data_IF_286537718047
#
_entry.id   IF_286537718047
#
_cell.length_a   1.000
_cell.length_b   1.000
_cell.length_c   1.000
_cell.angle_alpha   90.00
_cell.angle_beta   90.00
_cell.angle_gamma   90.00
#
_symmetry.space_group_name_H-M   'P 1'
#
loop_
_entity.id
_entity.type
_entity.pdbx_description
1 polymer ?
#
# COMPACT_ATOMS: atom_id res chain seq x y z
N UNK A 1 46.69 -47.78 -0.53
CA UNK A 1 47.65 -48.78 -0.53
C UNK A 1 47.76 -49.04 -1.62
N UNK A 2 48.94 -48.39 -2.26
CA UNK A 2 50.15 -48.12 -3.47
C UNK A 2 51.08 -47.13 -2.91
N UNK A 3 52.43 -48.24 -2.51
CA UNK A 3 53.10 -47.15 -2.04
C UNK A 3 53.69 -46.87 -3.86
N UNK A 4 53.64 -45.94 -3.12
CA UNK A 4 54.64 -44.42 -3.94
C UNK A 4 56.01 -44.48 -3.63
N UNK A 5 56.71 -45.25 -4.10
CA UNK A 5 58.29 -45.29 -3.74
C UNK A 5 58.51 -43.75 -3.69
N UNK A 6 59.03 -43.40 -2.79
CA UNK A 6 59.76 -42.72 -1.87
C UNK A 6 61.65 -43.08 -2.06
N UNK A 7 62.20 -42.36 -3.16
CA UNK A 7 63.21 -41.77 -3.51
C UNK A 7 63.78 -40.68 -2.71
N UNK A 8 64.38 -41.97 -1.87
CA UNK A 8 65.78 -41.27 -0.35
C UNK A 8 66.24 -40.52 -1.34
N UNK A 9 66.09 -38.55 -0.72
CA UNK A 9 66.79 -37.79 -1.59
C UNK A 9 67.83 -37.88 -0.84
N UNK A 10 68.76 -38.62 0.41
CA UNK A 10 69.47 -38.27 1.16
C UNK A 10 71.02 -38.34 -0.16
N UNK A 11 71.88 -37.40 -0.03
CA UNK A 11 73.30 -37.07 -0.59
C UNK A 11 73.91 -38.30 -1.07
N UNK A 12 73.95 -39.19 -0.52
CA UNK A 12 74.15 -40.90 -0.68
C UNK A 12 73.73 -41.57 -2.11
N UNK A 13 71.98 -41.10 -1.40
CA UNK A 13 71.40 -42.24 -2.56
C UNK A 13 71.32 -41.23 -3.89
N UNK A 14 71.26 -40.22 -3.75
CA UNK A 14 71.38 -39.29 -4.87
C UNK A 14 73.10 -39.65 -5.70
N UNK A 15 74.30 -39.41 -5.18
CA UNK A 15 75.40 -39.75 -5.35
C UNK A 15 75.60 -40.75 -5.53
N UNK A 16 74.83 -42.21 -5.11
CA UNK A 16 75.09 -43.75 -5.58
C UNK A 16 73.94 -43.77 -7.45
N UNK A 17 73.14 -43.25 -7.37
CA UNK A 17 72.22 -42.96 -8.44
C UNK A 17 72.96 -42.39 -9.55
N UNK A 18 73.58 -41.17 -9.23
CA UNK A 18 74.58 -40.42 -10.42
C UNK A 18 75.50 -41.47 -11.26
N UNK A 19 76.03 -41.87 -9.83
CA UNK A 19 77.20 -42.95 -10.68
C UNK A 19 76.53 -44.08 -10.91
N UNK A 20 75.21 -44.83 -10.75
CA UNK A 20 74.47 -45.55 -11.67
C UNK A 20 74.16 -45.52 -12.94
N UNK A 21 73.33 -44.29 -13.34
CA UNK A 21 73.34 -43.27 -13.94
C UNK A 21 74.56 -43.09 -14.86
N UNK A 22 75.83 -42.80 -14.75
CA UNK A 22 77.26 -42.89 -15.11
C UNK A 22 77.37 -43.90 -15.85
N UNK A 23 77.68 -44.79 -15.17
CA UNK A 23 78.05 -46.42 -15.51
C UNK A 23 76.85 -46.82 -16.63
N UNK A 24 75.48 -46.79 -16.45
CA UNK A 24 74.42 -47.31 -17.44
C UNK A 24 74.38 -46.22 -18.72
N UNK A 25 75.13 -45.52 -18.76
CA UNK A 25 75.29 -44.57 -19.79
C UNK A 25 76.60 -44.96 -20.86
N UNK A 26 77.56 -45.36 -20.05
CA UNK A 26 78.73 -46.05 -20.90
C UNK A 26 78.45 -47.94 -21.21
N UNK A 27 77.27 -48.75 -20.68
CA UNK A 27 77.04 -49.64 -21.00
C UNK A 27 76.09 -49.26 -22.27
N UNK A 28 75.30 -48.25 -22.17
CA UNK A 28 74.39 -47.94 -23.59
C UNK A 28 75.23 -47.21 -24.97
N UNK A 29 76.49 -47.05 -24.45
CA UNK A 29 77.09 -46.54 -25.56
C UNK A 29 78.23 -47.41 -26.06
N UNK A 30 78.33 -49.07 -25.58
CA UNK A 30 78.57 -49.94 -26.72
C UNK A 30 77.72 -50.57 -26.92
N UNK A 31 76.32 -50.44 -26.95
CA UNK A 31 75.58 -51.49 -27.45
C UNK A 31 74.73 -50.95 -28.99
N UNK A 32 75.14 -49.38 -28.60
CA UNK A 32 74.25 -48.08 -30.13
C UNK A 32 74.71 -48.60 -31.33
N UNK A 33 76.21 -49.44 -31.48
CA UNK A 33 76.90 -49.12 -32.99
C UNK A 33 76.37 -50.17 -34.14
N UNK A 34 74.74 -50.68 -33.74
CA UNK A 34 74.52 -51.60 -34.43
C UNK A 34 72.76 -51.45 -34.84
N UNK A 35 72.27 -50.36 -34.41
CA UNK A 35 70.86 -49.89 -35.48
C UNK A 35 70.36 -48.48 -35.59
N UNK A 36 70.95 -48.35 -37.17
CA UNK A 36 70.74 -47.11 -37.31
C UNK A 36 69.60 -47.88 -39.24
N UNK A 37 68.45 -47.40 -38.76
CA UNK A 37 67.10 -47.39 -39.47
C UNK A 37 65.78 -47.16 -39.14
N UNK A 38 65.04 -46.40 -39.91
CA UNK A 38 63.42 -46.00 -40.37
C UNK A 38 63.39 -45.72 -38.56
N UNK A 39 62.58 -44.03 -38.84
CA UNK A 39 61.66 -43.46 -39.68
C UNK A 39 61.06 -42.00 -39.32
N UNK A 40 61.21 -41.67 -40.45
CA UNK A 40 60.86 -40.22 -40.79
C UNK A 40 59.53 -39.64 -40.72
N UNK A 41 58.63 -39.52 -40.53
CA UNK A 41 57.19 -38.65 -40.72
C UNK A 41 56.26 -38.13 -39.64
N UNK A 42 56.29 -36.86 -39.77
CA UNK A 42 55.08 -35.77 -39.46
C UNK A 42 53.99 -36.16 -38.97
N UNK A 43 53.28 -34.70 -38.23
CA UNK A 43 51.79 -34.06 -38.11
C UNK A 43 51.72 -33.42 -36.87
N UNK A 44 52.36 -32.08 -36.94
CA UNK A 44 51.03 -30.91 -37.26
C UNK A 44 49.84 -30.68 -37.07
N UNK A 45 49.15 -29.85 -37.05
CA UNK A 45 48.14 -28.88 -35.95
C UNK A 45 48.61 -28.52 -34.35
N UNK A 46 48.47 -27.39 -33.83
CA UNK A 46 48.15 -25.99 -34.59
C UNK A 46 47.49 -25.21 -33.67
N UNK A 47 47.84 -24.30 -32.86
CA UNK A 47 47.22 -22.85 -32.98
C UNK A 47 46.46 -22.44 -31.65
N UNK A 48 45.77 -21.67 -31.03
CA UNK A 48 46.70 -20.50 -30.28
C UNK A 48 45.62 -20.08 -29.73
N UNK A 49 45.85 -18.60 -28.39
CA UNK A 49 46.60 -18.47 -28.21
C UNK A 49 45.84 -17.67 -26.48
N UNK A 50 47.07 -17.31 -25.54
CA UNK A 50 46.47 -16.85 -24.34
C UNK A 50 47.65 -16.82 -23.23
N UNK A 51 48.30 -15.82 -23.46
CA UNK A 51 50.06 -15.32 -22.85
C UNK A 51 49.74 -15.76 -21.26
N UNK A 52 50.85 -15.82 -20.36
CA UNK A 52 51.12 -14.83 -19.51
C UNK A 52 52.79 -15.51 -18.65
N UNK A 53 53.77 -14.30 -18.72
CA UNK A 53 55.01 -14.83 -18.40
C UNK A 53 56.23 -15.86 -17.51
N UNK A 54 56.06 -17.42 -17.90
CA UNK A 54 56.95 -18.10 -17.38
C UNK A 54 58.29 -18.75 -18.38
N UNK A 55 58.88 -17.86 -18.87
CA UNK A 55 60.24 -18.26 -19.33
C UNK A 55 61.33 -18.64 -18.50
N UNK A 56 62.46 -18.76 -19.33
CA UNK A 56 63.52 -19.06 -18.63
C UNK A 56 63.54 -20.39 -17.59
N UNK A 57 64.55 -21.57 -18.30
CA UNK A 57 65.29 -21.62 -19.05
C UNK A 57 65.74 -23.29 -19.47
N UNK A 58 65.23 -23.31 -20.78
CA UNK A 58 65.80 -25.17 -21.50
C UNK A 58 67.38 -24.57 -21.63
N UNK A 59 67.94 -25.63 -20.80
CA UNK A 59 68.86 -25.51 -20.90
C UNK A 59 69.59 -26.65 -21.85
N UNK A 60 70.05 -25.94 -23.13
CA UNK A 60 70.67 -26.72 -23.86
C UNK A 60 71.93 -27.05 -23.73
N UNK A 61 72.67 -27.97 -23.34
CA UNK A 61 73.49 -28.47 -22.55
C UNK A 61 74.04 -29.12 -23.99
N UNK A 62 74.94 -27.90 -24.39
CA UNK A 62 75.49 -27.78 -25.58
C UNK A 62 77.15 -28.95 -24.80
N UNK A 63 76.91 -30.18 -25.43
CA UNK A 63 78.13 -31.19 -24.91
C UNK A 63 79.30 -31.15 -25.75
N UNK A 64 79.92 -30.55 -25.37
CA UNK A 64 81.32 -30.06 -25.62
C UNK A 64 81.76 -31.19 -26.49
N UNK A 65 81.74 -31.56 -27.70
CA UNK A 65 82.28 -32.76 -28.48
C UNK A 65 83.80 -33.00 -27.93
N UNK A 66 84.14 -33.45 -26.88
CA UNK A 66 85.68 -34.19 -25.97
C UNK A 66 85.76 -34.98 -27.03
N UNK A 67 87.11 -34.66 -27.74
CA UNK A 67 87.76 -35.82 -28.30
C UNK A 67 87.61 -37.13 -27.45
N UNK A 68 86.61 -37.80 -27.83
CA UNK A 68 87.07 -39.60 -27.65
C UNK A 68 88.25 -40.06 -27.87
N UNK A 69 89.38 -39.58 -27.27
CA UNK A 69 90.69 -40.50 -27.39
C UNK A 69 90.23 -41.46 -26.56
N UNK A 70 90.55 -42.77 -27.14
CA UNK A 70 90.62 -44.11 -26.36
C UNK A 70 91.45 -44.28 -25.64
N UNK A 71 91.74 -43.94 -24.31
CA UNK A 71 93.03 -44.18 -23.80
C UNK A 71 93.58 -45.40 -23.18
N UNK A 72 92.62 -46.37 -23.64
CA UNK A 72 93.09 -47.64 -23.34
C UNK A 72 94.26 -48.00 -24.72
N UNK A 73 93.72 -47.72 -25.75
CA UNK A 73 94.08 -47.54 -27.74
C UNK A 73 94.98 -46.59 -27.12
N UNK A 74 95.36 -45.23 -26.74
CA UNK A 74 96.78 -44.60 -26.59
C UNK A 74 97.97 -45.00 -25.80
N UNK A 75 97.39 -45.42 -24.60
CA UNK A 75 98.37 -46.42 -23.65
C UNK A 75 99.04 -47.45 -24.05
N UNK A 76 98.35 -48.40 -25.20
CA UNK A 76 98.69 -49.60 -26.35
C UNK A 76 99.41 -48.99 -26.92
N UNK A 77 99.44 -47.53 -27.68
CA UNK A 77 100.50 -47.46 -28.70
C UNK A 77 101.50 -47.11 -28.16
N UNK A 78 101.53 -46.42 -27.03
CA UNK A 78 103.26 -45.65 -26.30
C UNK A 78 103.78 -47.15 -26.01
N UNK A 79 103.18 -47.69 -25.16
CA UNK A 79 103.92 -49.21 -25.19
C UNK A 79 104.71 -49.71 -26.39
N UNK A 80 103.87 -49.56 -27.07
CA UNK A 80 104.56 -50.61 -28.67
C UNK A 80 104.98 -49.69 -29.82
N UNK A 81 105.55 -48.65 -29.16
CA UNK A 81 106.72 -48.03 -29.42
C UNK A 81 107.99 -48.46 -29.58
N UNK A 82 108.64 -48.61 -30.47
CA UNK A 82 110.22 -49.28 -30.35
C UNK A 82 111.42 -48.21 -30.11
N UNK A 83 111.32 -46.73 -30.34
CA UNK A 83 112.16 -45.56 -30.37
C UNK A 83 112.17 -44.99 -29.19
N UNK A 84 111.07 -45.22 -28.21
CA UNK A 84 111.51 -44.30 -26.80
C UNK A 84 111.53 -45.04 -25.68
N UNK A 85 111.93 -44.78 -24.35
CA UNK A 85 112.78 -45.35 -23.26
C UNK A 85 111.66 -45.44 -23.00
N UNK A 86 111.94 -46.68 -21.45
CA UNK A 86 111.29 -46.86 -20.81
C UNK A 86 110.50 -46.04 -19.24
N UNK A 87 111.22 -45.01 -19.20
CA UNK A 87 110.48 -44.25 -18.16
C UNK A 87 110.23 -42.83 -18.96
N UNK A 88 110.25 -43.04 -20.19
CA UNK A 88 109.27 -41.81 -21.37
C UNK A 88 108.00 -42.40 -21.11
N UNK A 89 107.94 -43.79 -21.81
CA UNK A 89 106.83 -44.54 -21.83
C UNK A 89 105.79 -44.27 -20.69
N UNK A 90 106.67 -44.98 -19.42
CA UNK A 90 106.12 -44.20 -18.13
C UNK A 90 105.52 -42.83 -18.24
N UNK A 91 106.52 -41.94 -18.22
CA UNK A 91 105.93 -40.65 -18.01
C UNK A 91 104.66 -40.19 -19.17
N UNK A 92 104.72 -40.50 -20.40
CA UNK A 92 103.87 -40.44 -21.27
C UNK A 92 102.36 -40.84 -21.01
N UNK A 93 102.16 -42.35 -20.27
CA UNK A 93 101.55 -42.98 -19.51
C UNK A 93 100.55 -42.53 -18.40
N UNK A 94 101.42 -42.24 -17.62
CA UNK A 94 100.55 -41.24 -16.62
C UNK A 94 100.77 -39.72 -16.98
N UNK A 95 101.00 -38.79 -17.45
CA UNK A 95 100.83 -37.91 -17.93
C UNK A 95 99.39 -38.09 -18.69
N UNK A 96 98.75 -38.78 -19.91
CA UNK A 96 97.39 -39.43 -20.20
C UNK A 96 96.64 -39.97 -19.20
N UNK A 97 96.96 -40.43 -17.81
CA UNK A 97 96.24 -40.73 -16.86
C UNK A 97 95.89 -39.78 -16.03
N UNK A 98 96.81 -38.66 -15.52
CA UNK A 98 96.80 -37.69 -14.74
C UNK A 98 95.71 -36.79 -15.44
N UNK A 99 96.08 -36.46 -17.09
CA UNK A 99 94.84 -35.52 -17.84
C UNK A 99 93.73 -36.11 -17.90
N UNK A 100 93.32 -37.18 -17.45
CA UNK A 100 91.76 -37.53 -17.60
C UNK A 100 91.39 -37.91 -16.25
N UNK A 101 92.15 -37.88 -15.51
CA UNK A 101 91.59 -37.42 -13.96
C UNK A 101 91.40 -36.30 -13.92
N UNK A 102 92.19 -35.04 -14.16
CA UNK A 102 91.67 -33.73 -14.76
C UNK A 102 90.58 -33.58 -14.95
N UNK A 103 90.55 -33.94 -16.25
CA UNK A 103 89.21 -33.63 -17.08
C UNK A 103 88.05 -34.01 -16.50
N UNK A 104 88.10 -35.41 -15.61
CA UNK A 104 87.18 -36.12 -14.85
C UNK A 104 86.46 -35.22 -13.26
N UNK A 105 87.89 -34.91 -13.14
CA UNK A 105 87.64 -33.41 -12.12
C UNK A 105 86.64 -32.80 -12.22
N UNK A 106 87.41 -31.87 -13.08
CA UNK A 106 86.78 -30.45 -14.05
C UNK A 106 85.12 -30.46 -14.75
N UNK A 107 85.30 -32.02 -15.06
CA UNK A 107 83.96 -32.50 -15.40
C UNK A 107 82.64 -32.45 -13.98
N UNK A 108 82.88 -33.25 -13.33
CA UNK A 108 82.48 -33.71 -11.89
C UNK A 108 82.55 -32.14 -10.77
N UNK A 109 83.74 -31.50 -11.03
CA UNK A 109 83.37 -30.18 -10.22
C UNK A 109 82.22 -28.82 -10.83
N UNK A 110 82.12 -28.86 -12.13
CA UNK A 110 81.61 -28.37 -13.11
C UNK A 110 79.89 -28.76 -12.83
N UNK A 111 79.76 -30.07 -13.01
CA UNK A 111 77.84 -30.74 -12.71
C UNK A 111 77.80 -30.75 -11.59
N UNK A 112 78.59 -30.84 -10.32
CA UNK A 112 78.07 -30.24 -8.90
C UNK A 112 78.18 -29.08 -8.61
N UNK A 113 78.65 -27.82 -9.37
CA UNK A 113 78.14 -26.73 -9.02
C UNK A 113 77.03 -26.01 -9.67
N UNK A 114 76.68 -26.63 -11.14
CA UNK A 114 75.41 -26.96 -11.68
C UNK A 114 74.48 -26.97 -10.77
N UNK A 115 74.70 -28.10 -10.15
CA UNK A 115 73.46 -28.93 -9.17
C UNK A 115 73.13 -27.82 -8.28
N UNK A 116 74.47 -27.53 -7.30
CA UNK A 116 74.14 -26.18 -6.44
C UNK A 116 73.88 -25.18 -6.92
N UNK A 117 73.98 -24.69 -7.69
CA UNK A 117 73.37 -23.45 -8.15
C UNK A 117 71.64 -23.69 -8.71
N UNK A 118 71.43 -25.09 -9.58
CA UNK A 118 70.02 -25.10 -9.55
C UNK A 118 69.24 -25.83 -8.25
N UNK A 119 69.91 -26.59 -7.41
CA UNK A 119 69.22 -26.27 -6.01
C UNK A 119 68.61 -25.14 -5.13
N UNK A 120 69.89 -24.24 -5.44
CA UNK A 120 69.54 -22.97 -4.39
C UNK A 120 68.08 -22.13 -5.85
N UNK A 121 68.18 -22.67 -6.58
CA UNK A 121 67.12 -21.12 -7.69
C UNK A 121 65.81 -22.24 -7.28
N UNK A 122 66.05 -23.67 -7.25
CA UNK A 122 64.42 -24.84 -6.95
C UNK A 122 64.35 -24.31 -5.30
N UNK A 123 65.06 -24.27 -4.58
CA UNK A 123 64.62 -23.79 -3.11
C UNK A 123 64.16 -22.06 -2.91
N UNK A 124 64.95 -21.03 -4.03
CA UNK A 124 64.30 -19.38 -3.76
C UNK A 124 62.89 -19.72 -4.75
N UNK A 125 62.76 -21.00 -5.75
CA UNK A 125 61.49 -20.97 -6.57
C UNK A 125 60.44 -21.50 -5.69
N UNK A 126 60.90 -22.84 -4.79
CA UNK A 126 59.56 -22.60 -3.82
C UNK A 126 58.99 -21.88 -2.68
N UNK A 127 60.05 -20.97 -2.18
CA UNK A 127 60.07 -20.02 -1.15
C UNK A 127 58.97 -18.93 -1.47
N UNK A 128 59.31 -18.54 -3.20
CA UNK A 128 58.52 -17.93 -3.76
C UNK A 128 57.03 -18.06 -4.30
N UNK A 129 56.77 -19.30 -4.73
CA UNK A 129 55.52 -19.98 -4.60
C UNK A 129 54.99 -20.58 -3.21
N UNK A 130 55.38 -20.82 -2.30
CA UNK A 130 54.82 -20.56 -1.16
C UNK A 130 54.04 -18.98 -0.62
N UNK A 131 55.26 -18.05 -0.56
CA UNK A 131 54.80 -16.95 -0.52
C UNK A 131 53.36 -16.00 -1.23
N UNK A 132 53.54 -16.42 -2.47
CA UNK A 132 52.02 -16.50 -3.49
C UNK A 132 50.90 -17.02 -3.48
N UNK A 133 51.20 -18.52 -2.77
CA UNK A 133 50.22 -19.43 -2.37
C UNK A 133 49.65 -18.96 -1.30
N UNK A 134 50.01 -18.55 0.05
CA UNK A 134 49.83 -18.04 1.59
C UNK A 134 49.09 -16.50 0.98
N UNK A 135 49.34 -15.78 0.02
CA UNK A 135 49.12 -14.25 -0.25
C UNK A 135 47.63 -14.41 -1.42
N UNK A 136 47.41 -15.85 -2.02
CA UNK A 136 46.40 -15.79 -3.01
C UNK A 136 44.89 -16.52 -1.82
N UNK A 137 45.14 -17.49 -1.28
CA UNK A 137 44.73 -17.72 0.09
C UNK A 137 43.79 -16.60 0.53
N UNK A 138 44.68 -15.89 1.45
CA UNK A 138 44.46 -14.53 1.78
C UNK A 138 43.09 -13.29 1.03
N UNK A 139 43.94 -13.28 -0.46
CA UNK A 139 42.91 -12.53 -1.10
C UNK A 139 41.51 -13.84 -1.02
N UNK A 140 41.48 -14.55 -1.91
CA UNK A 140 40.09 -15.43 -1.61
C UNK A 140 39.68 -15.35 -0.09
N UNK A 141 40.23 -15.46 0.99
CA UNK A 141 39.30 -15.49 2.22
C UNK A 141 38.80 -13.97 2.16
N UNK A 142 39.34 -12.67 1.94
CA UNK A 142 38.92 -11.58 1.81
C UNK A 142 37.82 -11.42 0.67
N UNK A 143 37.97 -11.77 -0.21
CA UNK A 143 36.57 -11.76 -1.67
C UNK A 143 35.64 -12.48 -1.05
N UNK A 144 35.59 -13.80 -0.32
CA UNK A 144 34.16 -14.35 -0.07
C UNK A 144 33.86 -13.56 1.03
N UNK A 145 34.77 -12.83 2.42
CA UNK A 145 34.06 -12.20 3.04
C UNK A 145 33.50 -10.79 2.85
N UNK A 146 33.75 -10.08 1.73
CA UNK A 146 33.29 -9.17 0.47
C UNK A 146 31.90 -9.88 -0.18
N UNK A 147 32.28 -10.89 -0.92
CA UNK A 147 30.67 -11.34 -1.37
C UNK A 147 29.68 -11.53 -0.49
N UNK A 148 29.75 -12.38 0.59
CA UNK A 148 28.73 -12.54 1.80
C UNK A 148 28.77 -10.87 2.35
N UNK A 149 29.50 -10.17 2.52
CA UNK A 149 28.79 -8.86 3.39
C UNK A 149 28.06 -8.01 2.01
N UNK A 150 28.04 -7.94 0.47
CA UNK A 150 27.99 -7.44 -0.02
C UNK A 150 26.35 -7.94 -0.24
N UNK A 151 25.92 -9.77 -0.28
CA UNK A 151 25.04 -10.45 -0.42
C UNK A 151 24.01 -9.93 1.01
N UNK A 152 24.51 -9.55 2.29
CA UNK A 152 23.65 -9.22 3.29
C UNK A 152 23.33 -7.90 3.41
N UNK A 153 23.99 -7.18 2.95
CA UNK A 153 23.73 -5.40 2.44
C UNK A 153 22.46 -5.66 1.09
N UNK A 154 22.84 -6.14 0.15
CA UNK A 154 21.51 -6.66 -0.52
C UNK A 154 20.42 -6.73 -0.37
N UNK A 155 20.26 -7.54 0.68
CA UNK A 155 19.32 -8.29 1.14
C UNK A 155 18.90 -7.01 1.75
N UNK A 156 19.42 -6.30 3.15
CA UNK A 156 18.87 -5.47 3.93
C UNK A 156 18.24 -4.25 2.92
N UNK A 157 19.12 -3.64 2.11
CA UNK A 157 18.16 -2.63 1.11
C UNK A 157 16.68 -3.17 0.20
N UNK A 158 17.05 -4.54 0.09
CA UNK A 158 15.57 -5.36 -0.45
C UNK A 158 14.56 -5.10 0.58
N UNK A 159 14.75 -5.66 1.77
CA UNK A 159 13.83 -5.41 3.30
C UNK A 159 13.35 -3.94 3.28
N UNK A 160 14.42 -3.27 2.99
CA UNK A 160 14.01 -1.91 3.82
C UNK A 160 13.27 -1.08 2.65
N UNK A 161 13.24 -1.52 1.46
CA UNK A 161 12.41 -0.83 -0.48
C UNK A 161 11.38 -1.55 -0.13
N UNK A 162 10.72 -3.07 0.59
CA UNK A 162 9.70 -3.44 0.97
C UNK A 162 8.86 -2.69 1.93
N UNK A 163 9.95 -2.46 3.36
CA UNK A 163 9.20 -1.71 4.43
C UNK A 163 8.89 -0.34 3.80
N UNK A 164 9.52 0.50 3.27
CA UNK A 164 9.23 1.88 3.00
C UNK A 164 8.14 1.85 1.92
N UNK A 165 7.55 0.83 1.09
CA UNK A 165 6.71 0.81 0.14
C UNK A 165 5.27 0.37 1.12
N UNK A 166 5.68 -0.59 2.29
CA UNK A 166 4.22 -0.63 2.51
C UNK A 166 3.92 0.43 3.65
N UNK A 167 5.53 1.10 4.46
CA UNK A 167 5.10 2.31 4.83
C UNK A 167 4.11 3.21 4.44
N UNK A 168 4.86 3.75 3.01
CA UNK A 168 3.52 4.53 2.14
C UNK A 168 2.64 4.25 1.41
N UNK A 169 2.19 3.02 1.67
CA UNK A 169 0.57 2.51 1.37
C UNK A 169 0.04 2.80 2.66
N UNK A 170 0.72 2.27 4.11
CA UNK A 170 -0.22 2.43 4.97
C UNK A 170 -0.22 4.15 5.61
N UNK A 171 0.60 5.30 5.21
CA UNK A 171 0.29 6.27 5.35
C UNK A 171 -0.57 6.86 3.86
N UNK A 172 -0.73 6.22 3.10
CA UNK A 172 -2.31 6.59 2.22
C UNK A 172 -3.06 6.08 2.59
N UNK A 173 -3.42 4.79 3.29
CA UNK A 173 -4.47 4.41 3.81
C UNK A 173 -5.36 4.87 4.79
N UNK A 174 -4.47 5.46 5.84
CA UNK A 174 -4.45 6.36 6.94
C UNK A 174 -5.20 7.92 6.43
N UNK A 175 -3.91 8.59 5.60
CA UNK A 175 -5.02 9.54 5.12
C UNK A 175 -6.09 9.46 4.59
N UNK A 176 -6.57 8.34 4.24
CA UNK A 176 -7.67 8.25 3.34
C UNK A 176 -9.04 8.37 4.01
N UNK A 177 -8.29 7.09 5.57
CA UNK A 177 -9.33 7.19 6.51
C UNK A 177 -9.78 8.39 7.73
N UNK A 178 -9.01 9.25 8.01
CA UNK A 178 -8.83 10.62 8.08
C UNK A 178 -9.56 11.20 7.48
N UNK A 179 -9.49 11.45 6.15
CA UNK A 179 -10.69 12.21 5.28
C UNK A 179 -12.29 12.10 5.52
N UNK A 180 -12.09 10.64 5.83
CA UNK A 180 -13.31 9.72 5.55
C UNK A 180 -14.18 10.24 7.07
N UNK A 181 -12.91 10.03 7.92
CA UNK A 181 -13.66 10.33 9.62
C UNK A 181 -14.36 11.67 9.50
N UNK A 182 -13.27 12.50 8.48
CA UNK A 182 -13.69 13.94 8.63
C UNK A 182 -15.29 14.62 7.99
N UNK A 183 -15.37 13.52 7.14
CA UNK A 183 -16.51 13.79 6.47
C UNK A 183 -17.66 13.31 6.58
N UNK A 184 -18.07 12.01 8.02
CA UNK A 184 -18.52 11.22 8.83
C UNK A 184 -18.85 12.06 9.58
N UNK A 185 -18.13 13.15 10.25
CA UNK A 185 -18.07 13.64 11.51
C UNK A 185 -19.30 15.08 10.55
N UNK A 186 -18.83 15.54 10.13
CA UNK A 186 -19.47 16.84 9.05
C UNK A 186 -21.09 16.30 8.81
N UNK A 187 -21.12 15.27 7.57
CA UNK A 187 -22.59 14.81 7.80
C UNK A 187 -22.95 14.11 9.08
N UNK A 188 -22.64 13.32 10.16
CA UNK A 188 -23.44 13.69 11.47
C UNK A 188 -23.72 15.17 11.88
N UNK A 189 -23.16 15.51 11.79
CA UNK A 189 -23.22 17.51 12.58
C UNK A 189 -24.03 17.95 11.59
N UNK A 190 -24.24 17.91 10.36
CA UNK A 190 -25.27 18.27 9.75
C UNK A 190 -26.58 17.46 9.61
N UNK A 191 -26.45 16.35 10.13
CA UNK A 191 -27.61 15.71 10.39
C UNK A 191 -28.52 16.03 11.53
N UNK A 192 -27.48 16.26 12.64
CA UNK A 192 -28.14 16.95 14.06
C UNK A 192 -28.85 18.17 13.93
N UNK A 193 -28.33 18.80 13.19
CA UNK A 193 -28.64 20.39 12.82
C UNK A 193 -30.52 20.19 12.12
N UNK A 194 -30.22 19.30 11.02
CA UNK A 194 -31.03 18.81 10.57
C UNK A 194 -32.32 18.15 11.33
N UNK A 195 -31.86 17.61 12.44
CA UNK A 195 -33.09 17.08 13.63
C UNK A 195 -33.37 18.19 14.30
N UNK A 196 -32.56 18.89 14.68
CA UNK A 196 -32.82 19.55 16.02
C UNK A 196 -33.90 20.89 15.16
N UNK A 197 -33.71 21.45 14.05
CA UNK A 197 -34.55 21.79 13.23
C UNK A 197 -36.38 21.25 13.33
N UNK A 198 -36.09 19.99 12.51
CA UNK A 198 -37.14 19.11 12.25
C UNK A 198 -37.70 19.09 13.76
N UNK A 199 -37.33 18.97 15.16
CA UNK A 199 -37.83 19.33 16.67
C UNK A 199 -38.47 20.44 16.67
N UNK A 200 -38.01 21.25 16.71
CA UNK A 200 -37.99 22.76 16.84
C UNK A 200 -39.67 22.72 16.16
N UNK A 201 -40.11 22.49 14.08
CA UNK A 201 -41.11 23.02 13.77
C UNK A 201 -41.86 21.69 14.36
N UNK A 202 -41.95 20.98 14.80
CA UNK A 202 -42.45 19.47 15.16
C UNK A 202 -43.59 20.22 16.61
N UNK A 203 -42.76 20.79 17.57
CA UNK A 203 -42.93 21.66 18.49
C UNK A 203 -43.73 22.29 18.57
N UNK A 204 -43.77 23.31 17.25
CA UNK A 204 -44.71 24.40 16.82
C UNK A 204 -46.11 24.02 15.97
N UNK A 205 -45.82 22.67 15.69
CA UNK A 205 -46.81 22.41 14.76
C UNK A 205 -48.11 21.70 16.14
N UNK A 206 -47.10 21.20 17.11
CA UNK A 206 -48.37 20.55 18.15
C UNK A 206 -48.93 21.94 18.97
N UNK A 207 -48.16 22.23 18.88
CA UNK A 207 -49.06 23.65 20.14
C UNK A 207 -49.89 24.61 18.68
N UNK A 208 -49.22 24.69 17.69
CA UNK A 208 -50.97 24.82 16.79
C UNK A 208 -52.32 24.14 17.17
N UNK A 209 -51.42 22.83 16.58
CA UNK A 209 -52.50 21.88 16.74
C UNK A 209 -53.51 22.09 18.25
N UNK A 210 -52.94 22.32 19.15
CA UNK A 210 -53.44 22.42 20.63
C UNK A 210 -53.85 23.29 20.76
N UNK A 211 -53.75 24.77 20.18
CA UNK A 211 -54.60 26.28 20.17
C UNK A 211 -55.82 25.99 19.49
N UNK A 212 -55.45 25.13 18.08
CA UNK A 212 -56.85 24.94 16.85
C UNK A 212 -57.66 24.47 17.79
N UNK A 213 -57.20 23.16 18.69
CA UNK A 213 -58.74 22.59 19.08
C UNK A 213 -58.97 22.95 20.23
N UNK A 214 -58.21 24.02 20.73
CA UNK A 214 -59.06 24.63 22.01
C UNK A 214 -59.88 25.83 21.21
N UNK A 215 -59.51 26.43 19.94
CA UNK A 215 -60.71 27.36 19.85
C UNK A 215 -61.52 26.55 18.92
N UNK A 216 -61.68 25.28 18.67
CA UNK A 216 -62.90 24.51 17.78
C UNK A 216 -63.56 24.42 19.60
N UNK A 217 -63.45 24.08 20.10
CA UNK A 217 -63.98 23.77 21.48
C UNK A 217 -64.79 24.68 22.30
N UNK A 218 -64.62 26.01 21.54
CA UNK A 218 -64.69 27.17 22.14
C UNK A 218 -65.79 27.63 21.31
N UNK A 219 -65.56 27.57 19.79
CA UNK A 219 -66.34 27.84 18.90
C UNK A 219 -67.69 27.04 18.77
N UNK A 220 -67.59 25.67 19.26
CA UNK A 220 -68.27 24.42 19.15
C UNK A 220 -68.94 24.83 20.52
N UNK A 221 -68.97 25.21 21.71
CA UNK A 221 -69.65 25.71 23.02
C UNK A 221 -70.62 26.85 22.45
N UNK A 222 -69.74 27.82 22.03
CA UNK A 222 -70.79 28.90 21.56
C UNK A 222 -71.89 29.00 20.34
N UNK A 223 -71.28 28.21 19.65
CA UNK A 223 -72.31 27.70 18.98
C UNK A 223 -73.47 27.18 19.36
N UNK A 224 -73.36 25.93 20.63
CA UNK A 224 -74.46 24.87 20.72
C UNK A 224 -75.13 26.32 21.90
N UNK A 225 -74.57 27.42 22.16
CA UNK A 225 -74.83 28.18 23.42
C UNK A 225 -76.38 29.01 22.52
N UNK A 226 -76.11 29.74 21.60
CA UNK A 226 -76.59 30.75 20.34
C UNK A 226 -77.38 29.10 19.52
N UNK A 227 -77.48 28.06 19.65
CA UNK A 227 -78.64 27.08 18.97
C UNK A 227 -79.60 27.22 19.97
N UNK A 228 -79.24 26.73 21.36
CA UNK A 228 -80.26 27.06 22.47
C UNK A 228 -81.13 28.67 22.71
N UNK A 229 -80.34 29.64 22.48
CA UNK A 229 -81.11 31.22 22.59
C UNK A 229 -81.80 30.69 21.33
N UNK A 230 -81.30 30.60 20.37
CA UNK A 230 -82.42 30.50 19.04
C UNK A 230 -83.66 29.88 18.65
N UNK A 231 -83.18 28.16 19.67
CA UNK A 231 -84.85 27.45 19.97
C UNK A 231 -85.69 28.13 20.76
N UNK A 232 -85.12 29.41 21.95
CA UNK A 232 -85.64 29.56 23.29
C UNK A 232 -86.31 30.85 21.98
N UNK A 233 -85.95 31.65 21.49
CA UNK A 233 -86.34 32.62 20.53
C UNK A 233 -87.45 32.39 19.83
N UNK A 234 -87.32 31.29 19.12
CA UNK A 234 -88.44 30.93 18.10
C UNK A 234 -89.58 29.66 18.94
N UNK A 235 -89.34 29.72 19.96
CA UNK A 235 -90.08 28.93 20.90
C UNK A 235 -91.34 30.55 21.30
N UNK A 236 -90.46 31.42 21.81
CA UNK A 236 -91.18 32.60 21.82
C UNK A 236 -91.88 33.23 21.02
N UNK A 237 -91.32 33.47 20.05
CA UNK A 237 -91.93 33.98 18.67
C UNK A 237 -93.58 32.69 18.19
N UNK A 238 -93.04 31.55 17.88
CA UNK A 238 -94.00 30.67 17.82
C UNK A 238 -95.03 31.06 18.94
N UNK A 239 -95.01 31.46 20.13
CA UNK A 239 -96.30 31.76 21.66
C UNK A 239 -96.56 33.03 21.43
N UNK A 240 -96.08 34.31 20.59
CA UNK A 240 -96.64 35.56 20.44
C UNK A 240 -97.32 34.93 19.53
N UNK A 241 -97.01 34.30 18.27
CA UNK A 241 -97.87 34.26 16.88
C UNK A 241 -98.99 33.76 17.33
N UNK A 242 -98.84 32.50 18.24
CA UNK A 242 -99.94 32.08 19.02
C UNK A 242 -101.16 33.08 19.68
N UNK A 243 -100.37 33.35 20.30
CA UNK A 243 -101.31 34.61 21.33
C UNK A 243 -101.76 36.03 20.79
N UNK A 244 -101.55 36.34 19.73
CA UNK A 244 -101.91 37.49 18.37
C UNK A 244 -102.79 36.87 17.95
N UNK A 245 -103.14 35.33 17.31
CA UNK A 245 -104.15 34.37 16.80
C UNK A 245 -104.78 33.71 17.27
N UNK A 246 -104.61 34.09 18.74
CA UNK A 246 -105.52 33.15 20.00
C UNK A 246 -107.23 33.87 20.06
N UNK A 247 -107.40 33.59 20.74
CA UNK A 247 -109.04 33.36 21.04
C UNK A 247 -109.09 34.57 21.76
N UNK A 248 -108.39 35.00 22.66
CA UNK A 248 -108.77 36.22 23.93
C UNK A 248 -108.31 37.53 22.77
N UNK A 249 -106.93 37.82 21.98
CA UNK A 249 -106.74 38.91 21.81
C UNK A 249 -108.36 39.53 20.55
N UNK A 250 -108.69 38.43 19.89
CA UNK A 250 -109.75 38.57 18.96
C UNK A 250 -110.92 38.64 19.53
N UNK A 251 -111.07 37.79 20.88
CA UNK A 251 -112.32 38.66 21.59
C UNK A 251 -112.42 39.81 22.47
N UNK A 252 -110.97 40.13 22.38
CA UNK A 252 -111.15 41.58 23.15
C UNK A 252 -111.40 42.48 21.89
N UNK A 253 -110.76 42.40 20.84
CA UNK A 253 -111.22 42.94 19.38
C UNK A 253 -112.36 42.82 19.17
N UNK A 254 -112.87 41.63 18.81
CA UNK A 254 -114.92 41.61 18.64
C UNK A 254 -115.33 42.36 19.87
N UNK A 255 -115.17 42.02 21.51
CA UNK A 255 -116.14 42.63 22.55
C UNK A 255 -115.84 44.48 22.25
N UNK A 256 -114.48 45.02 22.30
CA UNK A 256 -114.34 46.57 21.65
C UNK A 256 -115.42 46.76 20.58
N UNK A 257 -115.44 46.10 19.57
CA UNK A 257 -116.48 46.53 18.16
C UNK A 257 -117.99 46.31 19.00
N UNK A 258 -118.45 45.36 19.66
CA UNK A 258 -119.87 45.24 19.86
C UNK A 258 -120.19 46.23 21.61
N UNK A 259 -119.23 46.29 21.98
CA UNK A 259 -119.07 48.09 22.80
C UNK A 259 -119.64 48.90 22.62
N UNK A 260 -118.75 49.05 21.39
CA UNK A 260 -118.58 50.23 20.40
C UNK A 260 -120.21 50.90 19.67
N UNK A 261 -120.35 49.45 19.19
CA UNK A 261 -122.04 49.59 18.43
C UNK A 261 -122.94 49.91 19.27
N UNK A 262 -122.81 49.25 20.65
CA UNK A 262 -123.92 49.64 21.50
C UNK A 262 -123.40 51.21 22.07
N UNK A 263 -122.69 51.68 22.42
CA UNK A 263 -122.21 53.26 22.44
C UNK A 263 -123.15 54.11 21.18
N UNK A 264 -122.68 53.59 19.78
CA UNK A 264 -123.34 54.22 19.15
C UNK A 264 -124.29 53.97 18.66
N UNK A 265 -125.38 52.95 19.03
CA UNK A 265 -126.80 52.83 19.15
C UNK A 265 -127.65 53.50 20.38
N UNK A 266 -126.98 53.87 21.46
CA UNK A 266 -127.49 54.49 22.67
C UNK A 266 -127.29 56.20 22.38
N UNK A 267 -125.76 56.47 21.57
CA UNK A 267 -125.88 58.39 20.82
C UNK A 267 -127.27 58.19 20.30
N UNK A 268 -127.59 57.52 19.10
CA UNK A 268 -128.29 57.40 18.20
C UNK A 268 -129.88 57.80 18.74
N UNK A 269 -130.26 57.24 20.00
CA UNK A 269 -131.23 57.30 21.11
C UNK A 269 -131.24 58.50 21.82
N UNK A 270 -130.39 58.74 22.14
CA UNK A 270 -130.10 60.00 23.33
C UNK A 270 -130.33 61.21 21.65
N UNK A 271 -129.83 61.26 20.60
CA UNK A 271 -130.43 61.85 19.57
C UNK A 271 -131.82 61.78 19.44
N UNK A 272 -132.22 60.98 18.78
CA UNK A 272 -133.62 60.75 19.01
C UNK A 272 -134.24 61.61 20.21
N UNK A 273 -134.27 60.69 21.12
CA UNK A 273 -134.66 61.84 22.65
C UNK A 273 -134.60 63.36 22.68
N UNK A 274 -133.33 63.45 21.74
CA UNK A 274 -133.06 65.65 22.10
C UNK A 274 -133.98 65.99 21.26
N UNK A 275 -134.25 64.90 19.94
CA UNK A 275 -134.99 65.65 18.84
C UNK A 275 -136.50 65.78 18.96
N UNK A 276 -137.32 64.73 19.85
CA UNK A 276 -138.19 64.63 20.39
C UNK A 276 -138.31 65.69 21.91
N UNK A 277 -137.18 65.67 22.27
CA UNK A 277 -137.41 66.76 23.70
C UNK A 277 -137.64 68.27 23.03
N UNK A 278 -136.67 68.49 21.58
CA UNK A 278 -136.60 69.70 20.76
C UNK A 278 -138.60 70.23 20.30
N UNK A 279 -139.06 68.71 19.46
CA UNK A 279 -139.99 68.35 19.21
C UNK A 279 -141.27 69.19 20.35
N UNK A 280 -140.97 68.32 21.55
CA UNK A 280 -141.85 69.05 22.63
C UNK A 280 -141.92 69.98 23.38
N UNK A 281 -140.37 70.92 23.00
CA UNK A 281 -140.27 72.11 23.16
C UNK A 281 -140.80 73.00 22.01
N UNK A 282 -140.59 72.63 21.38
CA UNK A 282 -141.80 74.07 20.35
C UNK A 282 -142.92 73.17 20.14
N UNK A 283 -143.54 72.44 20.70
CA UNK A 283 -144.93 72.32 21.01
C UNK A 283 -145.75 73.46 22.25
N UNK A 284 -144.72 73.32 22.94
CA UNK A 284 -144.97 73.78 24.28
C UNK A 284 -144.56 75.35 23.76
N UNK A 285 -143.93 75.97 23.61
CA UNK A 285 -143.99 77.33 22.56
C UNK A 285 -145.33 77.66 21.65
N UNK A 286 -145.18 76.83 20.75
CA UNK A 286 -146.44 76.70 19.96
C UNK A 286 -147.67 77.03 20.99
N UNK A 287 -147.84 75.77 21.89
CA UNK A 287 -149.03 76.00 22.61
C UNK A 287 -148.68 77.05 23.96
N UNK A 288 -148.02 77.66 24.40
CA UNK A 288 -147.83 79.58 24.81
C UNK A 288 -147.77 80.45 23.69
N UNK A 289 -147.57 79.92 22.71
CA UNK A 289 -147.75 81.11 21.45
C UNK A 289 -149.46 81.39 21.49
N UNK A 290 -150.22 80.56 21.22
CA UNK A 290 -151.63 80.68 21.37
C UNK A 290 -152.01 80.88 23.24
N UNK A 291 -151.95 81.92 23.72
CA UNK A 291 -152.07 83.60 23.37
C UNK A 291 -153.46 83.33 22.71
N UNK A 292 -154.12 83.50 24.19
CA UNK A 292 -153.61 84.50 24.88
C UNK A 292 -154.00 85.86 24.43
N UNK A 293 -155.34 86.81 24.08
CA UNK A 293 -155.80 87.56 24.10
C UNK A 293 -156.81 87.79 23.50
N UNK A 294 -158.08 89.07 24.13
CA UNK A 294 -159.01 89.41 24.24
C UNK A 294 -160.67 88.38 25.03
N UNK A 295 -161.23 89.38 25.93
CA UNK A 295 -160.88 90.53 25.76
C UNK A 295 -161.87 91.04 27.71
N UNK A 296 -161.56 92.31 28.12
CA UNK A 296 -162.53 92.97 29.61
C UNK A 296 -163.60 93.82 28.40
N UNK A 297 -164.55 93.84 29.70
CA UNK A 297 -165.64 94.79 29.80
C UNK A 297 -166.78 94.70 29.25
N UNK A 298 -167.70 94.79 30.35
CA UNK A 298 -169.04 95.80 29.94
C UNK A 298 -170.10 96.23 29.13
N UNK A 299 -171.38 95.77 29.43
CA UNK A 299 -172.67 95.80 28.79
C UNK A 299 -173.12 94.28 28.12
#
# INVERSE_FOLDING_TARGET
MTDVYETDLSPKSMAEAAYTAAVAQIAVRHDKTNRNRADDDTMDRGIDICEDEGGANNVSNSRKAGNDIDLGTSIKKIWKSSDIAVDEKLSETVGLLVGELDSLLEFGLGAFNDLDVTMRQLTQAKELAETRSREAQRLQLIDEQSRTSLSSLLRAVESSKVEARDSSRSAQVEARLRTNISTLRDERDKALNDLSDCQRKQSLLEEELRLTKLNLSRVTQEKNSMERYNQTAMSLSRTLDKNNSNTDMNYYKRKVAELSEKLHSQQDIIFKQNSTISELRGQSERSSSTGDKRFRTSY
#
